data_IF_719838021769
#
_entry.id   IF_719838021769
#
_cell.length_a   1.000
_cell.length_b   1.000
_cell.length_c   1.000
_cell.angle_alpha   90.00
_cell.angle_beta   90.00
_cell.angle_gamma   90.00
#
_symmetry.space_group_name_H-M   'P 1'
#
loop_
_entity.id
_entity.type
_entity.pdbx_description
1 polymer ?
#
# COMPACT_ATOMS: atom_id res chain seq x y z
N UNK A 1 -7.46 -68.40 -23.02
CA UNK A 1 -8.69 -67.82 -23.58
C UNK A 1 -8.73 -66.58 -23.21
N UNK A 2 -8.30 -65.51 -24.01
CA UNK A 2 -9.52 -64.91 -25.09
C UNK A 2 -10.29 -64.26 -24.59
N UNK A 3 -10.29 -62.80 -24.15
CA UNK A 3 -10.81 -61.56 -25.30
C UNK A 3 -12.37 -61.47 -24.95
N UNK A 4 -12.55 -60.20 -24.47
CA UNK A 4 -13.37 -59.17 -25.14
C UNK A 4 -13.82 -58.58 -24.00
N UNK A 5 -13.52 -57.34 -24.48
CA UNK A 5 -14.15 -55.74 -23.79
C UNK A 5 -15.63 -55.44 -24.94
N UNK A 6 -16.57 -54.87 -24.52
CA UNK A 6 -17.82 -54.63 -25.02
C UNK A 6 -17.43 -52.83 -25.32
N UNK A 7 -17.41 -51.97 -26.48
CA UNK A 7 -17.56 -50.82 -26.99
C UNK A 7 -18.38 -49.84 -26.60
N UNK A 8 -18.53 -48.51 -25.64
CA UNK A 8 -19.82 -47.94 -25.48
C UNK A 8 -19.77 -46.59 -26.87
N UNK A 9 -20.76 -46.76 -27.49
CA UNK A 9 -21.54 -46.54 -28.80
C UNK A 9 -22.81 -45.37 -28.11
N UNK A 10 -22.55 -44.21 -27.76
CA UNK A 10 -23.71 -43.04 -27.96
C UNK A 10 -24.22 -42.57 -29.22
N UNK A 11 -24.97 -42.36 -28.91
CA UNK A 11 -26.33 -42.25 -29.70
C UNK A 11 -26.82 -40.67 -29.94
N UNK A 12 -26.71 -40.15 -31.17
CA UNK A 12 -26.39 -38.75 -31.47
C UNK A 12 -28.22 -38.31 -31.23
N UNK A 13 -28.35 -37.26 -30.61
CA UNK A 13 -29.56 -36.33 -30.66
C UNK A 13 -29.42 -35.11 -31.00
N UNK A 14 -29.38 -34.54 -32.39
CA UNK A 14 -29.71 -33.17 -33.00
C UNK A 14 -31.26 -32.64 -32.68
N UNK A 15 -31.36 -31.48 -32.16
CA UNK A 15 -32.36 -30.62 -32.57
C UNK A 15 -31.92 -29.47 -32.76
N UNK A 16 -32.38 -29.10 -34.33
CA UNK A 16 -32.03 -27.55 -34.62
C UNK A 16 -33.78 -27.70 -34.93
N UNK A 17 -33.38 -25.85 -34.91
CA UNK A 17 -34.73 -24.57 -35.17
C UNK A 17 -34.50 -23.05 -35.04
N UNK A 18 -34.23 -22.77 -36.30
CA UNK A 18 -34.77 -21.78 -36.90
C UNK A 18 -35.07 -20.53 -36.40
N UNK A 19 -34.08 -19.18 -36.49
CA UNK A 19 -34.00 -18.15 -37.50
C UNK A 19 -35.29 -17.91 -37.81
N UNK A 20 -34.84 -16.34 -37.71
CA UNK A 20 -35.76 -15.36 -38.00
C UNK A 20 -34.84 -13.81 -38.48
N UNK A 21 -34.79 -13.51 -39.57
CA UNK A 21 -34.12 -12.44 -40.28
C UNK A 21 -35.19 -11.36 -40.04
N UNK A 22 -34.83 -9.79 -39.85
CA UNK A 22 -35.05 -8.77 -40.77
C UNK A 22 -34.19 -7.89 -40.07
N UNK A 23 -33.88 -7.01 -40.82
CA UNK A 23 -34.03 -6.54 -42.05
C UNK A 23 -33.65 -4.80 -41.87
N UNK A 24 -32.55 -4.09 -42.69
CA UNK A 24 -32.21 -2.83 -42.26
C UNK A 24 -33.67 -1.62 -43.06
N UNK A 25 -33.42 -0.83 -42.68
CA UNK A 25 -33.12 0.59 -42.81
C UNK A 25 -33.63 1.41 -42.08
N UNK A 26 -33.04 2.94 -42.55
CA UNK A 26 -32.66 3.94 -41.69
C UNK A 26 -33.70 5.22 -41.86
N UNK A 27 -33.76 5.80 -40.81
CA UNK A 27 -33.88 7.55 -42.13
C UNK A 27 -34.40 9.08 -40.35
N UNK A 28 -33.29 9.56 -40.64
CA UNK A 28 -33.08 11.31 -40.07
C UNK A 28 -33.89 12.12 -39.09
N UNK A 29 -33.52 12.66 -38.30
CA UNK A 29 -33.89 14.05 -37.95
C UNK A 29 -34.53 14.04 -36.93
N UNK A 30 -33.85 14.93 -35.55
CA UNK A 30 -34.86 15.41 -34.28
C UNK A 30 -33.14 15.91 -33.67
N UNK A 31 -33.38 17.16 -33.62
CA UNK A 31 -32.46 18.17 -32.67
C UNK A 31 -33.53 18.41 -31.62
N UNK A 32 -33.13 18.52 -30.48
CA UNK A 32 -33.30 19.36 -28.79
C UNK A 32 -31.97 19.34 -28.17
N UNK A 33 -31.46 20.56 -27.95
CA UNK A 33 -30.08 20.79 -27.06
C UNK A 33 -30.88 20.67 -25.50
N UNK A 34 -29.87 20.43 -24.71
CA UNK A 34 -29.42 20.30 -23.40
C UNK A 34 -28.28 20.67 -22.93
N UNK A 35 -28.35 21.99 -23.11
CA UNK A 35 -27.45 22.84 -22.07
C UNK A 35 -27.31 22.25 -21.01
N UNK A 36 -26.59 21.38 -20.05
CA UNK A 36 -26.10 20.88 -19.06
C UNK A 36 -25.48 22.05 -18.10
N UNK A 37 -26.59 22.42 -16.95
CA UNK A 37 -26.19 23.88 -16.02
C UNK A 37 -24.78 23.20 -15.13
N UNK A 38 -23.91 24.29 -15.44
CA UNK A 38 -22.58 23.81 -13.94
C UNK A 38 -23.40 23.96 -12.80
N UNK A 39 -23.49 22.87 -12.20
CA UNK A 39 -23.95 23.74 -10.75
C UNK A 39 -22.96 22.90 -10.09
N UNK A 40 -22.10 23.74 -9.59
CA UNK A 40 -20.66 23.93 -8.20
C UNK A 40 -21.97 23.92 -6.72
N UNK A 41 -22.08 22.74 -5.93
CA UNK A 41 -22.34 22.64 -5.02
C UNK A 41 -20.98 22.48 -3.94
N UNK A 42 -20.54 22.86 -3.57
CA UNK A 42 -20.04 23.70 -2.69
C UNK A 42 -21.13 24.09 -1.14
N UNK A 43 -21.43 22.47 -0.05
CA UNK A 43 -22.02 22.56 0.98
C UNK A 43 -20.88 21.78 2.08
N UNK A 44 -20.82 22.77 2.82
CA UNK A 44 -20.10 22.72 4.09
C UNK A 44 -21.03 22.26 4.94
N UNK A 45 -20.45 20.65 5.80
CA UNK A 45 -21.11 20.95 7.20
C UNK A 45 -22.64 20.91 7.88
N UNK A 46 -23.22 20.08 8.63
CA UNK A 46 -22.98 19.82 9.99
C UNK A 46 -22.76 18.15 10.75
N UNK A 47 -21.73 18.10 11.49
CA UNK A 47 -21.80 17.13 12.82
C UNK A 47 -23.40 16.27 13.50
N UNK A 48 -23.13 15.04 13.33
CA UNK A 48 -23.95 14.24 13.88
C UNK A 48 -23.19 12.84 14.15
N UNK A 49 -22.91 12.48 15.05
CA UNK A 49 -21.95 10.82 15.67
C UNK A 49 -22.99 9.87 15.44
N UNK A 50 -22.86 8.30 14.90
CA UNK A 50 -23.16 7.49 15.68
C UNK A 50 -22.77 6.29 14.62
N UNK A 51 -21.73 5.59 15.45
CA UNK A 51 -21.49 3.97 15.09
C UNK A 51 -21.09 4.09 13.73
N UNK A 52 -19.87 4.02 13.10
CA UNK A 52 -19.04 3.44 11.64
C UNK A 52 -17.99 3.24 12.10
N UNK A 53 -17.28 1.82 11.92
CA UNK A 53 -15.74 1.17 11.85
C UNK A 53 -15.30 2.55 11.10
N UNK A 54 -14.62 3.06 11.14
CA UNK A 54 -13.01 3.92 10.59
C UNK A 54 -12.47 3.35 9.56
N UNK A 55 -12.75 3.12 8.43
CA UNK A 55 -11.89 2.36 7.35
C UNK A 55 -10.86 2.83 7.66
N UNK A 56 -9.89 2.13 8.19
CA UNK A 56 -8.51 2.48 8.21
C UNK A 56 -8.01 2.45 6.87
N UNK A 57 -7.73 4.11 6.52
CA UNK A 57 -7.38 4.13 5.29
C UNK A 57 -5.88 3.59 4.37
N UNK A 58 -5.73 2.67 3.62
CA UNK A 58 -4.60 2.15 3.75
C UNK A 58 -3.28 3.40 3.15
N UNK A 59 -2.35 3.43 3.57
CA UNK A 59 -1.56 4.45 3.49
C UNK A 59 -0.84 4.30 1.93
N UNK A 60 -1.59 4.96 0.87
CA UNK A 60 -1.06 5.02 -0.34
C UNK A 60 -1.46 6.08 -1.07
N UNK A 61 -0.57 7.29 -1.06
CA UNK A 61 -0.42 8.13 -2.30
C UNK A 61 1.08 8.79 -2.69
N UNK A 62 1.24 7.75 -3.54
CA UNK A 62 2.52 8.53 -4.12
C UNK A 62 2.49 8.39 -5.42
N UNK A 63 2.38 9.59 -6.00
CA UNK A 63 2.52 9.81 -7.29
C UNK A 63 4.06 9.39 -8.25
N UNK A 64 3.62 8.86 -9.59
CA UNK A 64 4.13 8.32 -10.73
C UNK A 64 5.33 8.11 -11.09
N UNK A 65 6.20 9.58 -10.33
CA UNK A 65 7.81 9.94 -10.10
C UNK A 65 8.46 9.25 -8.77
N UNK A 66 9.04 8.23 -8.93
CA UNK A 66 9.67 7.04 -7.89
C UNK A 66 10.87 7.81 -7.65
N UNK A 67 11.46 8.94 -8.14
CA UNK A 67 12.71 9.96 -7.54
C UNK A 67 13.86 9.56 -8.36
N UNK A 68 14.72 9.84 -7.61
CA UNK A 68 15.89 9.81 -8.33
C UNK A 68 16.29 7.90 -8.70
N UNK A 69 17.58 7.62 -9.47
CA UNK A 69 17.89 6.24 -9.35
C UNK A 69 19.64 6.69 -8.12
N UNK A 70 19.42 5.83 -7.08
CA UNK A 70 20.52 5.26 -6.02
C UNK A 70 21.00 4.52 -6.25
N UNK A 71 22.61 4.00 -5.83
CA UNK A 71 22.88 2.91 -4.87
C UNK A 71 22.28 1.97 -4.06
N UNK A 72 22.20 0.80 -4.06
CA UNK A 72 21.57 0.35 -2.93
C UNK A 72 22.39 0.49 -2.01
N UNK A 73 21.59 0.93 -1.03
CA UNK A 73 21.61 1.25 0.58
C UNK A 73 22.02 0.34 1.66
N UNK A 74 22.83 0.24 2.35
CA UNK A 74 22.72 -0.77 3.45
C UNK A 74 21.94 -0.99 4.15
N UNK A 75 21.45 -2.24 4.11
CA UNK A 75 20.30 -2.94 4.79
C UNK A 75 20.03 -3.66 5.77
N UNK A 76 19.00 -3.76 6.87
CA UNK A 76 19.04 -4.91 7.53
C UNK A 76 18.92 -6.75 6.68
N UNK A 77 18.56 -7.45 7.53
CA UNK A 77 18.11 -8.91 6.84
C UNK A 77 16.59 -8.79 6.01
N UNK A 78 16.66 -8.82 4.70
CA UNK A 78 15.11 -9.44 4.14
C UNK A 78 14.23 -9.97 4.58
N UNK A 79 13.02 -9.34 5.11
CA UNK A 79 11.72 -10.14 4.92
C UNK A 79 10.61 -10.35 3.72
N UNK A 80 10.88 -11.83 3.71
CA UNK A 80 10.31 -12.25 2.42
C UNK A 80 8.52 -12.50 2.79
N UNK A 81 7.66 -12.19 2.10
CA UNK A 81 6.36 -13.08 1.90
C UNK A 81 5.49 -12.57 0.70
N UNK A 82 4.27 -13.74 0.41
CA UNK A 82 3.47 -13.42 -0.54
C UNK A 82 2.01 -13.22 0.26
N UNK A 83 1.91 -12.19 -1.02
CA UNK A 83 0.09 -11.52 -0.55
C UNK A 83 -0.60 -12.75 -0.80
N UNK A 84 -2.31 -12.71 0.04
CA UNK A 84 -3.03 -13.59 -0.51
C UNK A 84 -2.90 -13.77 -2.12
N UNK A 85 -3.13 -12.48 -2.80
CA UNK A 85 -3.31 -12.38 -4.37
C UNK A 85 -2.26 -13.07 -5.29
N UNK A 86 -0.75 -13.28 -4.47
CA UNK A 86 0.07 -13.93 -5.09
C UNK A 86 1.10 -13.01 -5.38
N UNK A 87 0.87 -12.15 -5.23
CA UNK A 87 2.35 -11.15 -5.18
C UNK A 87 3.26 -10.86 -3.77
N UNK A 88 4.62 -11.36 -4.50
CA UNK A 88 6.05 -11.56 -3.60
C UNK A 88 6.72 -10.22 -3.62
N UNK A 89 6.80 -10.40 -2.15
CA UNK A 89 7.57 -8.91 -1.52
C UNK A 89 8.93 -9.25 -1.19
N UNK A 90 9.85 -8.38 -1.03
CA UNK A 90 11.17 -8.39 -0.03
C UNK A 90 11.24 -7.09 0.67
N UNK A 91 10.88 -6.85 2.54
CA UNK A 91 11.44 -6.05 2.58
C UNK A 91 12.52 -5.40 3.99
N UNK A 92 13.72 -4.48 3.76
CA UNK A 92 14.36 -4.54 4.51
C UNK A 92 14.57 -2.93 5.07
N UNK A 93 14.73 -3.07 6.41
CA UNK A 93 15.09 -1.59 6.48
C UNK A 93 16.01 -1.03 6.46
N UNK A 94 16.30 -0.23 6.75
CA UNK A 94 17.36 1.09 5.79
C UNK A 94 17.93 1.85 7.14
N UNK A 95 17.05 2.98 7.75
CA UNK A 95 17.27 3.65 8.96
C UNK A 95 15.96 4.27 9.62
N UNK A 96 15.99 4.94 10.66
CA UNK A 96 14.95 5.52 11.29
C UNK A 96 15.59 7.28 11.98
N UNK A 97 14.45 7.69 12.02
CA UNK A 97 15.03 9.13 12.22
C UNK A 97 13.90 10.13 12.75
N UNK A 98 13.84 11.10 12.97
CA UNK A 98 13.03 12.57 12.91
C UNK A 98 13.49 13.60 11.86
N UNK A 99 12.62 14.15 11.21
CA UNK A 99 12.38 15.30 10.54
C UNK A 99 11.42 16.21 10.54
N UNK A 100 11.88 17.74 10.44
CA UNK A 100 10.58 18.48 10.58
C UNK A 100 9.50 18.03 9.46
N UNK A 101 10.18 17.95 8.33
CA UNK A 101 9.47 17.92 7.08
C UNK A 101 9.63 16.55 6.16
N UNK A 102 9.49 15.26 7.09
CA UNK A 102 10.42 14.31 6.31
C UNK A 102 9.74 13.76 4.85
N UNK A 103 8.98 14.09 4.28
CA UNK A 103 8.18 13.90 3.23
C UNK A 103 7.47 15.20 2.52
N UNK A 104 8.01 16.24 3.01
CA UNK A 104 7.57 17.27 2.40
C UNK A 104 6.63 18.03 2.64
N UNK A 105 6.12 17.84 4.74
CA UNK A 105 4.95 18.60 5.24
C UNK A 105 4.61 19.56 4.65
N UNK A 106 3.32 20.42 4.59
CA UNK A 106 3.34 21.53 4.33
C UNK A 106 3.26 22.45 5.41
N UNK A 107 3.02 21.66 6.81
CA UNK A 107 3.03 22.27 8.28
C UNK A 107 4.60 22.17 8.76
N UNK A 108 4.82 23.16 9.18
CA UNK A 108 5.94 22.84 10.27
C UNK A 108 5.70 21.86 11.67
N UNK A 109 6.07 21.39 12.27
CA UNK A 109 5.64 20.57 13.31
C UNK A 109 5.46 21.52 14.73
N UNK A 110 4.58 21.48 15.77
CA UNK A 110 4.50 22.49 17.01
C UNK A 110 5.86 22.40 17.20
N UNK A 111 6.21 23.80 18.17
CA UNK A 111 8.06 23.80 18.81
C UNK A 111 7.57 22.87 20.09
N UNK A 112 8.96 22.05 19.68
CA UNK A 112 9.48 20.93 20.96
C UNK A 112 8.60 19.52 20.76
N UNK A 113 8.55 19.49 18.93
CA UNK A 113 8.19 18.35 18.19
C UNK A 113 8.45 18.76 16.96
N UNK A 114 8.69 17.30 16.22
CA UNK A 114 9.40 16.83 15.17
C UNK A 114 8.70 15.50 14.57
N UNK A 115 8.60 15.31 13.35
CA UNK A 115 7.98 14.11 12.57
C UNK A 115 8.86 13.09 12.71
N UNK A 116 8.22 11.80 12.97
CA UNK A 116 9.11 10.48 13.16
C UNK A 116 8.99 9.68 11.22
N UNK A 117 10.26 9.22 11.29
CA UNK A 117 10.54 8.72 9.31
C UNK A 117 11.27 7.17 9.82
N UNK A 118 11.19 6.35 8.91
CA UNK A 118 11.76 5.22 8.80
C UNK A 118 11.73 4.89 6.92
N UNK A 119 12.68 4.98 6.73
CA UNK A 119 13.80 4.31 5.33
C UNK A 119 13.81 2.80 5.09
N UNK A 120 13.28 2.06 4.42
CA UNK A 120 13.01 0.86 4.17
C UNK A 120 13.36 0.59 2.48
N UNK A 121 13.78 -0.51 1.88
CA UNK A 121 13.90 -1.15 0.87
C UNK A 121 12.52 -2.15 0.35
N UNK A 122 11.73 -1.80 -0.66
CA UNK A 122 10.76 -2.49 -1.28
C UNK A 122 11.08 -3.04 -2.18
N UNK A 123 10.97 -4.69 -2.62
CA UNK A 123 11.39 -5.37 -3.53
C UNK A 123 10.51 -6.01 -4.03
N UNK A 124 9.96 -5.96 -5.51
CA UNK A 124 9.60 -7.20 -5.99
C UNK A 124 10.39 -8.18 -6.63
N UNK A 125 10.16 -8.98 -5.78
CA UNK A 125 11.21 -10.48 -5.98
C UNK A 125 10.62 -11.42 -7.50
N UNK A 126 9.38 -11.23 -7.76
CA UNK A 126 9.08 -12.10 -8.96
C UNK A 126 9.48 -11.37 -10.40
N UNK A 127 8.94 -12.30 -11.79
CA UNK A 127 9.62 -11.70 -12.88
C UNK A 127 8.07 -11.09 -13.63
N UNK A 128 7.10 -10.68 -12.78
CA UNK A 128 6.09 -10.17 -13.36
C UNK A 128 5.84 -8.63 -12.83
N UNK A 129 5.36 -7.81 -12.99
CA UNK A 129 4.65 -6.43 -12.29
C UNK A 129 3.98 -7.14 -11.48
N UNK A 130 4.04 -6.46 -9.91
CA UNK A 130 3.57 -6.34 -8.82
C UNK A 130 2.47 -5.42 -8.20
N UNK A 131 1.55 -4.90 -7.21
CA UNK A 131 1.04 -3.53 -7.09
C UNK A 131 2.20 -3.22 -6.06
N UNK A 132 2.20 -1.81 -6.37
CA UNK A 132 3.05 -1.12 -5.61
C UNK A 132 1.84 -0.90 -4.19
N UNK A 133 2.61 -1.44 -2.99
CA UNK A 133 1.63 -1.44 -1.84
C UNK A 133 2.78 -1.18 -0.84
N UNK A 134 2.46 -0.97 0.32
CA UNK A 134 3.12 -0.48 1.66
C UNK A 134 3.06 -1.29 2.73
N UNK A 135 3.60 -2.48 2.63
CA UNK A 135 3.13 -3.28 3.73
C UNK A 135 3.70 -3.22 5.11
N UNK A 136 4.79 -2.06 5.25
CA UNK A 136 5.39 -1.72 6.67
C UNK A 136 4.81 -0.61 7.18
N UNK A 137 4.35 -0.54 8.79
CA UNK A 137 4.15 0.49 9.80
C UNK A 137 4.96 0.88 10.28
N UNK A 138 5.08 2.54 11.06
CA UNK A 138 6.11 2.82 11.80
C UNK A 138 5.58 3.07 13.22
N UNK A 139 6.30 2.49 14.16
CA UNK A 139 6.15 2.64 15.68
C UNK A 139 7.30 3.56 16.34
N UNK A 140 6.58 3.88 17.89
CA UNK A 140 7.25 4.64 17.92
C UNK A 140 7.09 4.35 19.57
N UNK A 141 7.59 5.08 20.85
CA UNK A 141 7.37 4.53 22.04
C UNK A 141 6.08 5.38 22.25
N UNK A 142 4.92 4.98 23.26
CA UNK A 142 3.92 5.34 23.92
C UNK A 142 4.28 6.91 24.38
N UNK A 143 5.65 6.67 25.43
CA UNK A 143 6.21 7.99 25.87
C UNK A 143 6.53 8.89 25.39
N UNK A 144 6.75 9.08 24.19
CA UNK A 144 7.14 10.10 22.78
C UNK A 144 6.23 10.81 22.36
N UNK A 145 4.90 9.74 22.33
CA UNK A 145 4.07 10.36 21.85
C UNK A 145 3.50 11.73 22.66
N UNK A 146 3.10 13.03 22.30
CA UNK A 146 2.74 13.94 22.64
C UNK A 146 1.30 13.85 23.09
N UNK A 147 1.06 14.32 24.28
CA UNK A 147 -0.85 14.19 25.31
C UNK A 147 -2.04 14.41 23.88
N UNK A 148 -1.81 15.28 23.25
CA UNK A 148 -2.10 15.48 21.56
C UNK A 148 -2.55 14.75 20.62
N UNK A 149 -1.98 13.73 20.68
CA UNK A 149 -1.72 12.74 19.22
C UNK A 149 -1.90 10.97 20.14
N UNK A 150 -2.26 11.24 21.30
CA UNK A 150 -2.14 9.89 22.47
C UNK A 150 -3.28 9.13 22.00
N UNK A 151 -4.32 9.43 21.79
CA UNK A 151 -5.58 8.89 21.18
C UNK A 151 -5.54 8.14 19.79
N UNK A 152 -4.75 8.62 19.21
CA UNK A 152 -4.53 8.46 17.63
C UNK A 152 -3.10 7.20 17.94
N UNK A 153 -2.72 7.02 19.01
CA UNK A 153 -1.40 5.97 19.44
C UNK A 153 -1.94 4.79 18.87
N UNK A 154 -2.39 4.05 18.10
CA UNK A 154 -2.74 2.42 17.66
C UNK A 154 -1.87 1.71 18.30
N UNK A 155 -2.17 0.79 20.04
CA UNK A 155 -1.44 -0.46 19.72
C UNK A 155 -1.33 -1.66 18.44
N UNK A 156 -0.31 -2.14 18.40
CA UNK A 156 -1.00 -3.61 17.41
C UNK A 156 -0.45 -4.89 17.80
N UNK A 157 -0.91 -6.17 17.36
CA UNK A 157 -1.19 -7.27 18.20
C UNK A 157 0.79 -7.72 17.34
N UNK A 158 1.79 -8.54 18.21
CA UNK A 158 2.94 -8.70 17.78
C UNK A 158 3.68 -7.67 17.95
N UNK A 159 3.35 -6.67 18.63
CA UNK A 159 4.39 -5.35 18.65
C UNK A 159 4.62 -5.21 20.42
N UNK A 160 5.49 -4.68 20.71
CA UNK A 160 5.62 -4.32 22.26
C UNK A 160 4.39 -3.48 22.66
N UNK A 161 4.01 -3.76 24.18
CA UNK A 161 3.41 -2.91 24.26
C UNK A 161 3.32 -1.59 25.36
N UNK A 162 5.06 -1.03 24.78
CA UNK A 162 4.95 0.09 25.03
C UNK A 162 5.12 1.24 23.78
N UNK A 163 4.99 0.25 22.92
CA UNK A 163 4.91 1.52 21.76
C UNK A 163 3.70 1.21 20.78
N UNK A 164 3.49 1.70 19.85
CA UNK A 164 1.89 1.84 18.94
C UNK A 164 2.79 2.81 17.84
N UNK A 165 1.79 3.02 16.52
CA UNK A 165 1.96 4.04 15.36
C UNK A 165 1.05 4.36 15.16
N UNK A 166 1.84 5.82 14.89
CA UNK A 166 0.02 7.05 14.56
C UNK A 166 0.32 6.80 13.25
N UNK A 167 -1.01 7.77 12.72
CA UNK A 167 -1.40 7.52 11.41
C UNK A 167 0.04 8.03 10.90
N UNK A 168 0.37 7.38 9.42
CA UNK A 168 1.41 7.43 8.81
C UNK A 168 1.31 7.38 7.04
N UNK A 169 2.62 7.46 6.82
CA UNK A 169 1.94 8.16 5.27
C UNK A 169 3.55 6.98 4.43
N UNK A 170 3.63 6.50 3.11
CA UNK A 170 4.87 5.65 2.61
C UNK A 170 4.64 6.72 1.24
N UNK A 171 5.51 7.27 0.90
CA UNK A 171 6.53 7.02 -0.44
C UNK A 171 7.20 6.76 -0.96
N UNK A 172 7.44 6.54 -2.27
CA UNK A 172 9.04 5.94 -2.90
C UNK A 172 9.77 7.25 -2.96
N UNK A 173 10.89 7.30 -2.67
CA UNK A 173 11.87 8.57 -2.51
C UNK A 173 12.98 8.44 -3.70
N UNK A 174 13.18 7.51 -3.76
CA UNK A 174 14.30 6.73 -5.03
C UNK A 174 14.32 5.71 -5.22
N UNK A 175 14.16 5.26 -6.69
CA UNK A 175 14.65 4.30 -7.46
C UNK A 175 16.31 3.61 -7.28
N UNK A 176 15.97 2.27 -6.67
CA UNK A 176 17.54 1.21 -6.67
C UNK A 176 17.84 0.65 -7.58
N UNK A 177 19.43 0.91 -7.42
CA UNK A 177 20.63 0.16 -8.98
C UNK A 177 19.94 0.33 -10.21
N UNK A 178 19.06 1.77 -10.87
CA UNK A 178 18.53 1.53 -11.92
C UNK A 178 17.22 0.88 -12.06
N UNK A 179 16.71 0.47 -11.10
CA UNK A 179 15.18 0.09 -11.26
C UNK A 179 14.45 0.96 -12.15
N UNK A 180 13.49 0.41 -12.85
CA UNK A 180 12.36 0.89 -13.29
C UNK A 180 11.31 1.43 -13.15
N UNK A 181 10.96 2.61 -13.39
CA UNK A 181 10.12 3.54 -12.53
C UNK A 181 8.69 2.89 -12.05
N UNK A 182 7.79 3.15 -11.31
CA UNK A 182 6.61 2.65 -10.97
C UNK A 182 5.58 2.77 -12.58
N UNK A 183 4.72 1.89 -12.67
CA UNK A 183 4.19 2.06 -14.01
C UNK A 183 2.33 2.18 -13.10
N UNK A 184 1.72 3.05 -14.06
CA UNK A 184 0.54 2.87 -13.84
C UNK A 184 -0.25 1.75 -14.80
N UNK A 185 -1.27 1.17 -14.63
CA UNK A 185 -1.76 0.19 -14.98
C UNK A 185 -3.47 0.36 -14.68
N UNK A 186 -4.03 0.85 -15.33
CA UNK A 186 -5.50 1.05 -15.42
C UNK A 186 -5.76 1.77 -14.08
N UNK A 187 -4.92 2.98 -13.66
CA UNK A 187 -5.29 3.86 -12.36
C UNK A 187 -4.27 3.13 -10.92
N UNK A 188 -4.29 1.89 -11.45
CA UNK A 188 -3.09 0.90 -10.32
C UNK A 188 -2.05 1.50 -10.18
N UNK A 189 -0.87 1.66 -9.47
CA UNK A 189 0.58 1.62 -9.90
C UNK A 189 1.10 0.43 -9.31
N UNK A 190 2.30 0.07 -9.82
CA UNK A 190 2.43 -1.20 -10.26
C UNK A 190 4.13 -0.79 -10.41
N UNK A 191 4.63 -1.71 -9.21
CA UNK A 191 6.20 -2.35 -9.42
C UNK A 191 6.64 -2.90 -10.75
N UNK A 192 7.75 -2.52 -11.36
CA UNK A 192 8.17 -3.63 -12.72
C UNK A 192 8.73 -5.23 -12.06
N UNK A 193 9.23 -6.13 -12.38
CA UNK A 193 9.67 -6.84 -12.40
C UNK A 193 11.18 -7.04 -11.98
N UNK A 194 11.49 -7.63 -10.56
CA UNK A 194 12.67 -7.15 -10.11
C UNK A 194 13.07 -5.52 -9.70
N UNK A 195 12.06 -4.80 -9.51
CA UNK A 195 12.42 -3.32 -9.17
C UNK A 195 12.42 -3.25 -7.63
N UNK A 196 13.65 -2.48 -7.11
CA UNK A 196 13.64 -2.19 -5.94
C UNK A 196 13.60 -0.35 -5.42
N UNK A 197 13.05 -0.55 -4.50
CA UNK A 197 12.42 1.49 -4.39
C UNK A 197 12.73 1.10 -3.20
N UNK A 198 13.41 2.73 -2.79
CA UNK A 198 13.47 2.95 -1.03
C UNK A 198 12.60 3.95 -1.10
N UNK A 199 11.60 3.25 -0.37
CA UNK A 199 10.07 3.72 0.68
C UNK A 199 10.51 4.56 1.88
N UNK A 200 10.61 5.05 1.99
CA UNK A 200 10.12 6.50 3.34
C UNK A 200 8.18 6.52 3.45
N UNK A 201 8.73 5.79 5.11
CA UNK A 201 7.36 6.05 5.57
C UNK A 201 7.85 7.12 6.49
N UNK A 202 6.52 7.99 7.10
CA UNK A 202 6.70 9.36 7.89
C UNK A 202 5.46 9.26 8.40
N UNK A 203 5.85 9.63 10.19
CA UNK A 203 4.37 9.89 11.11
C UNK A 203 3.73 11.29 10.44
N UNK A 204 1.86 11.17 10.12
CA UNK A 204 1.46 12.14 9.68
C UNK A 204 1.30 13.55 11.06
N UNK A 205 1.59 12.80 12.45
CA UNK A 205 1.60 13.92 13.80
C UNK A 205 2.50 13.68 14.61
N UNK A 206 3.01 14.80 14.75
CA UNK A 206 4.20 14.51 15.47
C UNK A 206 4.60 13.81 16.79
N UNK A 207 5.54 14.07 16.92
CA UNK A 207 6.02 12.87 18.32
C UNK A 207 6.89 14.25 18.69
N UNK A 208 7.37 13.83 20.30
CA UNK A 208 8.12 14.70 21.10
C UNK A 208 9.61 14.78 20.59
N UNK A 209 10.27 16.47 20.67
CA UNK A 209 11.96 16.35 20.07
C UNK A 209 12.95 15.54 21.11
N UNK A 210 14.00 14.51 20.34
CA UNK A 210 14.78 13.98 21.09
C UNK A 210 14.48 12.14 21.43
N UNK A 211 13.46 11.90 20.24
CA UNK A 211 13.10 10.42 20.10
C UNK A 211 14.26 10.16 18.96
N UNK A 212 15.07 8.95 19.67
CA UNK A 212 16.16 8.70 19.11
C UNK A 212 16.03 7.46 18.28
N UNK A 213 16.56 7.43 17.29
CA UNK A 213 16.50 6.29 15.82
C UNK A 213 16.15 5.32 16.05
N UNK A 214 16.63 4.79 17.21
CA UNK A 214 17.26 3.02 17.56
C UNK A 214 15.33 2.78 18.84
N UNK A 215 15.13 4.12 19.17
CA UNK A 215 13.71 3.95 19.86
C UNK A 215 12.49 3.61 18.65
N UNK A 216 12.74 3.72 17.41
CA UNK A 216 11.97 3.68 16.35
C UNK A 216 11.82 2.38 16.18
N UNK A 217 10.61 1.84 15.39
CA UNK A 217 10.79 0.26 14.66
C UNK A 217 9.74 0.57 13.65
N UNK A 218 9.96 -0.85 12.77
CA UNK A 218 9.51 -0.19 11.21
C UNK A 218 8.99 -2.21 11.29
N UNK A 219 7.36 -2.41 11.22
CA UNK A 219 6.78 -3.74 11.53
C UNK A 219 5.95 -3.67 10.28
N UNK A 220 6.10 -5.26 9.86
CA UNK A 220 4.85 -5.65 9.31
C UNK A 220 3.70 -6.43 9.93
N UNK A 221 2.86 -5.99 10.38
CA UNK A 221 1.60 -6.56 11.05
C UNK A 221 0.28 -7.23 10.64
N UNK A 222 0.11 -5.99 9.41
CA UNK A 222 -1.07 -6.63 8.81
C UNK A 222 -1.90 -7.88 8.15
N UNK A 223 -2.78 -8.43 8.84
CA UNK A 223 -2.88 -9.87 8.48
C UNK A 223 -2.87 -10.32 6.50
N UNK A 224 -2.63 -9.25 6.04
CA UNK A 224 -2.47 -9.60 4.49
C UNK A 224 -0.88 -10.01 4.22
N UNK A 225 -0.05 -9.24 5.06
CA UNK A 225 1.33 -10.02 5.01
C UNK A 225 1.88 -10.89 6.30
N UNK A 226 0.96 -10.69 7.16
CA UNK A 226 1.62 -11.85 8.13
C UNK A 226 0.43 -13.33 8.23
N UNK A 227 0.86 -14.31 8.91
CA UNK A 227 -0.15 -15.68 8.53
C UNK A 227 -0.56 -15.50 10.17
N UNK A 228 -0.12 -15.02 11.08
CA UNK A 228 -0.38 -15.10 12.77
C UNK A 228 -0.71 -13.93 13.38
N UNK A 229 -1.33 -12.53 12.67
CA UNK A 229 -1.68 -11.48 12.91
C UNK A 229 -0.24 -10.64 14.02
N UNK A 230 0.68 -11.57 13.92
CA UNK A 230 1.72 -10.84 14.94
C UNK A 230 2.58 -10.03 14.22
N UNK A 231 2.75 -9.00 14.76
CA UNK A 231 3.83 -7.91 14.26
C UNK A 231 5.03 -8.80 13.92
N UNK A 232 5.67 -8.20 12.89
CA UNK A 232 6.73 -8.79 12.54
C UNK A 232 7.90 -7.57 12.40
N UNK A 233 9.39 -7.88 12.80
CA UNK A 233 10.25 -6.66 12.94
C UNK A 233 10.78 -6.89 11.83
N UNK A 234 11.06 -5.52 11.22
CA UNK A 234 12.15 -5.56 10.27
C UNK A 234 13.12 -4.86 10.69
N UNK A 235 14.50 -5.73 11.42
CA UNK A 235 15.79 -4.88 12.04
C UNK A 235 16.50 -4.22 10.78
N UNK A 236 17.28 -3.17 11.50
CA UNK A 236 17.53 -2.37 10.91
C UNK A 236 18.93 -3.08 10.87
N UNK A 237 19.79 -2.25 9.99
CA UNK A 237 21.33 -2.98 9.68
C UNK A 237 22.25 -2.95 11.04
N UNK A 238 22.23 -2.41 12.11
CA UNK A 238 23.13 -2.23 13.24
C UNK A 238 22.20 -3.02 14.12
N UNK A 239 21.68 -3.41 14.05
CA UNK A 239 20.07 -4.10 15.30
C UNK A 239 21.01 -4.99 16.11
N UNK A 240 22.03 -5.71 15.31
CA UNK A 240 23.19 -7.12 15.57
C UNK A 240 23.36 -7.08 16.60
N UNK A 241 23.30 -6.45 18.26
CA UNK A 241 24.37 -6.49 18.68
C UNK A 241 23.81 -6.37 20.58
#
# INVERSE_FOLDING_TARGET
MANDYPPYRTHRRRKKTRAGRLGLAGALTGALGIAAVAVTIVILRPDGGAGGAAPTAPAGQGGADAGPSVPSPRAGPPLNFTTPEGYGYSLAAVEAGTDPAPLGEPKAPPPGTTYAYADYLLTNNQRRPVLLDYPADLFMPKSQVPASARERCMPQAGVPDDMCTLPNRSEVTARVDGAEPPIDENGTTMMPAGATYLVRIASELPVKDGVSPGDLGLFVWNARYTSDLTGIELAFPNAAG
#
